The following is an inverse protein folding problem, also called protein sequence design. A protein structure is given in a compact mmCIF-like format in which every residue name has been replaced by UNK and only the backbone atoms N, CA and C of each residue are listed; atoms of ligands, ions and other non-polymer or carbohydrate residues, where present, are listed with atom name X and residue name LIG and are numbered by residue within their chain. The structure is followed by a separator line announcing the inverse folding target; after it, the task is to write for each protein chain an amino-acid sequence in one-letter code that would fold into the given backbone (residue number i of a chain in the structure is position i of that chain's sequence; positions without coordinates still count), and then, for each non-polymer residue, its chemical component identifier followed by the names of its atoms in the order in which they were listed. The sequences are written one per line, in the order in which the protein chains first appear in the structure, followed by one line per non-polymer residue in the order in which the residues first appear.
data_IF_739220217870
#
_entry.id   IF_739220217870
#
_cell.length_a   1.000
_cell.length_b   1.000
_cell.length_c   1.000
_cell.angle_alpha   90.00
_cell.angle_beta   90.00
_cell.angle_gamma   90.00
#
_symmetry.space_group_name_H-M   'P 1'
#
loop_
_entity.id
_entity.type
_entity.pdbx_description
1 polymer ?
#
# COMPACT_ATOMS: atom_id res chain seq x y z
N UNK A 1 -39.06 11.33 60.51
CA UNK A 1 -38.62 12.16 59.08
C UNK A 1 -37.23 11.34 58.47
N UNK A 2 -37.18 11.30 57.60
CA UNK A 2 -36.24 10.34 56.84
C UNK A 2 -36.36 10.92 55.30
N UNK A 3 -34.88 12.19 55.33
CA UNK A 3 -34.72 12.74 54.16
C UNK A 3 -33.64 11.37 53.60
N UNK A 4 -34.37 11.78 52.47
CA UNK A 4 -33.76 10.75 51.30
C UNK A 4 -32.92 11.52 50.01
N UNK A 5 -31.70 11.73 50.67
CA UNK A 5 -30.68 12.73 49.62
C UNK A 5 -30.43 11.97 48.32
N UNK A 6 -31.20 12.22 47.37
CA UNK A 6 -30.73 11.63 45.55
C UNK A 6 -29.43 12.10 45.38
N UNK A 7 -28.78 11.30 45.64
CA UNK A 7 -26.88 11.50 44.79
C UNK A 7 -27.47 11.40 43.47
N UNK A 8 -27.23 12.45 42.81
CA UNK A 8 -27.15 12.70 41.20
C UNK A 8 -25.74 12.21 40.62
N UNK A 9 -25.33 11.15 40.09
CA UNK A 9 -24.41 10.60 39.68
C UNK A 9 -24.14 11.31 37.90
N UNK A 10 -23.43 12.26 37.92
CA UNK A 10 -22.82 12.97 36.99
C UNK A 10 -22.11 12.02 35.98
N UNK A 11 -23.17 11.45 34.86
CA UNK A 11 -21.70 10.22 33.78
C UNK A 11 -20.90 12.03 33.04
N UNK A 12 -19.78 11.89 33.41
CA UNK A 12 -18.98 12.40 32.51
C UNK A 12 -18.02 11.57 31.42
N UNK A 13 -18.90 11.73 30.18
CA UNK A 13 -18.40 11.28 28.91
C UNK A 13 -17.30 11.61 28.97
N UNK A 14 -16.17 10.78 29.03
CA UNK A 14 -14.64 11.26 28.48
C UNK A 14 -14.91 10.58 27.10
N UNK A 15 -14.80 11.82 26.28
CA UNK A 15 -15.05 11.72 24.96
C UNK A 15 -13.11 11.66 24.56
N UNK A 16 -12.41 10.37 24.78
CA UNK A 16 -11.22 10.44 24.21
C UNK A 16 -11.03 11.01 22.81
N UNK A 17 -10.50 12.09 22.31
CA UNK A 17 -9.80 12.53 21.48
C UNK A 17 -8.95 11.48 21.19
N UNK A 18 -9.33 10.87 19.97
CA UNK A 18 -8.03 10.14 19.60
C UNK A 18 -7.09 11.10 18.60
N UNK A 19 -5.94 11.32 18.72
CA UNK A 19 -5.12 11.61 17.84
C UNK A 19 -4.64 11.48 16.89
N UNK A 20 -4.40 11.57 15.84
CA UNK A 20 -3.98 11.12 14.52
C UNK A 20 -3.16 11.98 13.77
N UNK A 21 -2.23 13.31 14.37
CA UNK A 21 -1.39 13.37 13.71
C UNK A 21 -1.93 14.84 12.66
N UNK A 22 -1.23 14.47 12.06
CA UNK A 22 -1.62 15.73 10.45
C UNK A 22 -2.44 14.53 9.39
N UNK A 23 -2.84 13.97 9.90
CA UNK A 23 -4.48 12.55 9.48
C UNK A 23 -5.29 13.18 9.46
N UNK A 24 -6.02 13.17 8.24
CA UNK A 24 -7.69 13.55 8.41
C UNK A 24 -8.33 12.20 8.19
N UNK A 25 -8.60 11.69 9.10
CA UNK A 25 -9.99 10.18 9.29
C UNK A 25 -10.92 10.80 8.28
N UNK A 26 -10.78 9.86 7.46
CA UNK A 26 -12.41 10.26 6.47
C UNK A 26 -13.34 8.95 6.60
N UNK A 27 -12.79 7.69 7.49
CA UNK A 27 -14.04 6.35 7.97
C UNK A 27 -13.38 5.18 8.48
N UNK A 28 -13.96 4.87 9.29
CA UNK A 28 -13.49 3.58 9.34
C UNK A 28 -13.85 2.13 8.59
N UNK A 29 -12.72 1.28 8.48
CA UNK A 29 -13.11 0.44 7.21
C UNK A 29 -13.76 -0.67 8.06
N UNK A 30 -14.54 -1.42 7.41
CA UNK A 30 -15.00 -2.88 7.84
C UNK A 30 -14.63 -3.96 7.99
N UNK A 31 -14.87 -4.60 9.23
CA UNK A 31 -13.81 -5.77 9.72
C UNK A 31 -13.29 -6.99 8.17
N UNK A 32 -14.49 -7.02 6.81
CA UNK A 32 -14.08 -7.42 5.62
C UNK A 32 -12.35 -6.81 5.05
N UNK A 33 -12.38 -5.80 5.36
CA UNK A 33 -10.62 -5.33 5.17
C UNK A 33 -9.87 -5.02 6.52
N UNK A 34 -9.72 -5.51 7.48
CA UNK A 34 -8.97 -6.15 8.45
C UNK A 34 -7.77 -6.01 8.19
N UNK A 35 -7.01 -6.29 7.50
CA UNK A 35 -5.67 -6.38 6.85
C UNK A 35 -5.30 -5.60 5.55
N UNK A 36 -6.02 -4.48 5.47
CA UNK A 36 -5.61 -3.61 4.43
C UNK A 36 -4.83 -3.67 3.54
N UNK A 37 -3.98 -3.97 2.74
CA UNK A 37 -2.12 -3.74 2.16
C UNK A 37 -2.33 -2.92 1.10
N UNK A 38 -3.41 -2.84 0.10
CA UNK A 38 -3.16 -2.24 -1.16
C UNK A 38 -4.32 -1.07 -1.56
N UNK A 39 -4.24 0.03 -1.55
CA UNK A 39 -5.00 0.94 -1.75
C UNK A 39 -4.72 1.73 -3.40
N UNK A 40 -6.00 2.13 -4.26
CA UNK A 40 -5.59 2.61 -5.78
C UNK A 40 -6.90 3.20 -5.69
N UNK A 41 -6.48 4.68 -6.40
CA UNK A 41 -7.42 5.64 -7.23
C UNK A 41 -7.30 5.97 -8.19
N UNK A 42 -8.13 4.89 -9.06
CA UNK A 42 -8.45 4.97 -10.71
C UNK A 42 -8.87 6.28 -11.19
N UNK A 43 -8.39 7.33 -11.43
CA UNK A 43 -8.44 8.56 -12.45
C UNK A 43 -10.05 8.51 -12.80
N UNK A 44 -10.25 9.75 -12.13
CA UNK A 44 -12.15 10.15 -12.35
C UNK A 44 -12.96 9.21 -12.18
N UNK A 45 -12.34 7.86 -11.41
CA UNK A 45 -13.69 7.00 -10.98
C UNK A 45 -13.65 7.43 -9.20
N UNK A 46 -15.38 6.94 -8.85
CA UNK A 46 -15.42 7.89 -7.86
C UNK A 46 -15.15 6.50 -6.55
N UNK A 47 -14.93 5.19 -6.80
CA UNK A 47 -14.81 4.62 -5.85
C UNK A 47 -12.76 4.70 -5.52
N UNK A 48 -12.48 4.06 -4.31
CA UNK A 48 -11.22 3.50 -3.30
C UNK A 48 -11.16 1.62 -4.03
N UNK A 49 -10.53 1.36 -5.25
CA UNK A 49 -9.96 -0.41 -5.20
C UNK A 49 -9.33 -0.49 -3.89
N UNK A 50 -9.23 -1.48 -3.08
CA UNK A 50 -8.70 -2.13 -1.95
C UNK A 50 -8.55 -3.44 -2.11
N UNK A 51 -7.44 -4.44 -1.31
CA UNK A 51 -7.37 -5.31 -1.02
C UNK A 51 -7.07 -5.93 -0.05
N UNK A 52 -7.17 -7.01 0.85
CA UNK A 52 -6.64 -7.60 2.05
C UNK A 52 -4.97 -8.03 1.30
N UNK A 53 -3.96 -8.17 2.50
CA UNK A 53 -2.98 -9.18 2.60
C UNK A 53 -3.39 -10.92 2.49
N UNK A 54 -2.27 -11.37 2.29
CA UNK A 54 -1.65 -13.02 2.37
C UNK A 54 -3.20 -13.63 3.42
N UNK A 55 -3.05 -14.83 3.02
CA UNK A 55 -4.39 -16.20 3.77
C UNK A 55 -5.97 -15.44 3.75
N UNK A 56 -6.27 -13.77 3.02
CA UNK A 56 -7.43 -13.69 2.77
C UNK A 56 -8.06 -14.37 1.59
N UNK A 57 -9.65 -14.45 1.53
CA UNK A 57 -10.17 -14.41 -0.06
C UNK A 57 -9.91 -13.57 -0.95
N UNK A 58 -9.38 -14.01 -2.27
CA UNK A 58 -8.76 -13.69 -3.74
C UNK A 58 -10.30 -12.28 -3.91
N UNK A 59 -10.21 -11.47 -3.30
CA UNK A 59 -11.38 -10.58 -3.61
C UNK A 59 -10.57 -8.81 -3.94
N UNK A 60 -11.19 -8.46 -4.19
CA UNK A 60 -10.93 -6.50 -4.25
C UNK A 60 -12.05 -5.46 -4.28
N UNK A 61 -11.89 -4.71 -3.23
CA UNK A 61 -13.37 -4.38 -2.85
C UNK A 61 -12.92 -2.72 -3.03
N UNK A 62 -14.33 -2.52 -4.14
CA UNK A 62 -14.76 -0.67 -4.62
C UNK A 62 -15.45 -0.01 -3.32
N UNK A 63 -14.45 0.40 -2.41
CA UNK A 63 -14.87 1.52 -1.46
C UNK A 63 -14.93 2.97 -1.67
N UNK A 64 -16.34 3.56 -0.79
CA UNK A 64 -16.26 5.21 -1.32
C UNK A 64 -15.75 5.47 0.00
N UNK A 65 -15.52 7.13 -0.23
CA UNK A 65 -14.65 7.68 0.76
C UNK A 65 -15.20 7.41 2.22
N UNK A 66 -16.46 7.64 2.20
CA UNK A 66 -16.79 6.92 3.88
C UNK A 66 -16.94 5.44 4.31
N UNK A 67 -16.03 4.81 3.74
CA UNK A 67 -15.63 3.02 4.29
C UNK A 67 -16.95 2.21 4.18
N UNK A 68 -17.40 2.32 3.37
CA UNK A 68 -18.61 1.74 2.66
C UNK A 68 -17.87 1.48 1.33
N UNK A 69 -18.29 -0.69 1.55
CA UNK A 69 -18.34 -1.28 0.06
C UNK A 69 -19.27 -1.36 -0.59
N UNK A 70 -18.90 -0.92 -1.99
CA UNK A 70 -20.34 -0.72 -2.69
C UNK A 70 -20.14 -1.58 -4.01
N UNK A 71 -18.68 -2.15 -4.12
CA UNK A 71 -18.35 -3.42 -4.97
C UNK A 71 -17.35 -4.01 -4.44
N UNK A 72 -17.62 -5.69 -4.93
CA UNK A 72 -16.67 -6.58 -4.77
C UNK A 72 -16.75 -8.01 -5.52
N UNK A 73 -15.04 -7.74 -6.20
CA UNK A 73 -14.99 -8.20 -7.27
C UNK A 73 -13.96 -9.63 -6.75
N UNK A 74 -14.36 -11.00 -7.16
CA UNK A 74 -13.58 -11.90 -6.72
C UNK A 74 -12.88 -11.72 -8.21
N UNK A 75 -11.54 -12.17 -7.85
CA UNK A 75 -10.66 -12.49 -8.83
C UNK A 75 -9.91 -13.80 -9.03
N UNK A 76 -10.01 -14.81 -9.84
CA UNK A 76 -9.56 -15.83 -10.64
C UNK A 76 -8.63 -16.33 -10.14
N UNK A 77 -7.87 -16.10 -9.36
CA UNK A 77 -6.19 -16.28 -8.67
C UNK A 77 -6.32 -16.64 -7.31
N UNK A 78 -5.22 -17.51 -7.10
CA UNK A 78 -4.69 -17.48 -5.41
C UNK A 78 -4.17 -16.23 -4.93
N UNK A 79 -4.61 -15.78 -3.74
CA UNK A 79 -3.96 -14.63 -2.91
C UNK A 79 -2.75 -15.69 -2.35
N UNK A 80 -1.50 -15.50 -2.34
CA UNK A 80 -0.48 -16.08 -1.94
C UNK A 80 0.24 -15.24 -0.63
N UNK A 81 0.42 -13.82 -1.56
CA UNK A 81 0.96 -12.70 -0.82
C UNK A 81 0.52 -11.30 -1.45
N UNK A 82 -0.60 -11.05 -1.39
CA UNK A 82 -0.57 -9.58 -2.28
C UNK A 82 -0.87 -8.76 -1.84
N UNK A 83 0.34 -7.71 -1.82
CA UNK A 83 0.87 -6.46 -1.16
C UNK A 83 0.19 -5.26 -1.42
N UNK A 84 0.07 -5.03 -3.03
CA UNK A 84 -0.29 -3.48 -3.22
C UNK A 84 -1.38 -3.62 -4.57
N UNK A 85 -1.56 -2.63 -4.68
CA UNK A 85 -2.39 -2.37 -6.17
C UNK A 85 -2.24 -1.09 -6.70
N UNK A 86 -2.38 -0.89 -7.67
CA UNK A 86 -2.54 0.31 -9.15
C UNK A 86 -2.87 -0.22 -10.09
N UNK A 87 -3.18 1.40 -11.19
CA UNK A 87 -4.07 1.17 -12.06
C UNK A 87 -3.05 1.91 -13.47
N UNK A 88 -3.43 1.24 -14.28
CA UNK A 88 -2.88 2.26 -15.63
C UNK A 88 -3.66 3.52 -15.92
N UNK A 89 -3.35 4.08 -17.20
CA UNK A 89 -3.99 5.29 -17.31
C UNK A 89 -5.52 4.78 -18.40
N UNK A 90 -5.85 3.58 -18.53
CA UNK A 90 -7.06 3.02 -18.95
C UNK A 90 -7.97 2.22 -17.53
N UNK A 91 -7.41 2.44 -16.46
CA UNK A 91 -7.82 2.24 -15.33
C UNK A 91 -7.93 0.35 -15.50
N UNK A 92 -7.11 -0.43 -15.92
CA UNK A 92 -6.68 -1.63 -15.81
C UNK A 92 -5.92 -1.54 -14.53
N UNK A 93 -6.80 -2.50 -13.58
CA UNK A 93 -5.83 -2.56 -12.09
C UNK A 93 -4.75 -3.94 -12.06
N UNK A 94 -3.52 -3.68 -11.13
CA UNK A 94 -2.36 -4.79 -11.07
C UNK A 94 -2.52 -4.64 -10.08
N UNK A 95 -2.68 -6.33 -9.78
CA UNK A 95 -2.59 -7.22 -8.05
C UNK A 95 -0.90 -7.40 -7.83
N UNK A 96 -0.33 -6.61 -6.45
CA UNK A 96 0.84 -7.44 -6.55
C UNK A 96 1.21 -8.74 -5.45
N UNK A 97 1.38 -9.46 -6.56
CA UNK A 97 1.29 -11.27 -5.71
C UNK A 97 2.77 -11.52 -5.42
N UNK A 98 3.72 -10.93 -4.59
CA UNK A 98 4.81 -10.76 -4.77
C UNK A 98 5.11 -10.63 -3.09
N UNK A 99 4.15 -10.49 -2.20
CA UNK A 99 5.37 -10.82 -0.86
C UNK A 99 6.21 -11.89 -0.64
N UNK A 100 7.16 -11.72 0.23
CA UNK A 100 8.30 -12.40 0.40
C UNK A 100 8.95 -12.29 1.31
N UNK A 101 8.33 -12.51 2.81
CA UNK A 101 8.76 -12.47 4.07
C UNK A 101 10.22 -13.02 4.15
N UNK A 102 10.16 -14.07 3.70
CA UNK A 102 11.29 -15.11 4.09
C UNK A 102 12.28 -15.46 2.86
N UNK A 103 12.40 -14.34 1.92
CA UNK A 103 12.99 -14.04 0.94
C UNK A 103 13.29 -15.77 0.19
N UNK A 104 12.49 -16.45 0.04
CA UNK A 104 12.33 -18.02 -0.56
C UNK A 104 11.77 -18.31 -1.83
N UNK A 105 10.58 -17.44 -1.99
CA UNK A 105 9.54 -17.53 -3.46
C UNK A 105 10.46 -17.18 -4.40
N UNK A 106 9.80 -18.11 -5.46
CA UNK A 106 10.67 -18.01 -7.08
C UNK A 106 9.31 -17.73 -7.85
N UNK A 107 7.98 -17.49 -7.58
CA UNK A 107 7.16 -17.41 -8.76
C UNK A 107 6.18 -15.74 -8.40
N UNK A 108 7.04 -15.10 -8.15
CA UNK A 108 6.74 -13.37 -7.88
C UNK A 108 5.86 -12.70 -9.51
N UNK A 109 4.90 -12.56 -9.09
CA UNK A 109 3.82 -11.97 -10.46
C UNK A 109 3.18 -10.62 -9.69
N UNK A 110 2.68 -10.26 -10.75
CA UNK A 110 1.66 -9.07 -11.05
C UNK A 110 0.60 -9.39 -11.97
N UNK A 111 -0.50 -9.06 -11.07
CA UNK A 111 -2.34 -9.81 -12.05
C UNK A 111 -3.00 -9.13 -12.54
N UNK A 112 -2.88 -8.71 -13.66
CA UNK A 112 -3.59 -7.85 -14.42
C UNK A 112 -5.19 -7.89 -14.40
N UNK A 113 -5.63 -7.22 -14.28
CA UNK A 113 -7.56 -7.00 -14.40
C UNK A 113 -7.84 -5.89 -15.53
N UNK A 114 -8.74 -6.23 -16.52
CA UNK A 114 -9.24 -5.09 -17.26
C UNK A 114 -10.42 -4.43 -17.01
N UNK A 115 -10.32 -2.96 -17.04
CA UNK A 115 -10.94 -1.92 -16.30
C UNK A 115 -12.42 -2.48 -16.66
N UNK A 116 -12.63 -2.74 -17.94
CA UNK A 116 -13.81 -3.20 -18.34
C UNK A 116 -14.70 -4.40 -17.14
N UNK A 117 -13.77 -5.56 -17.45
CA UNK A 117 -14.19 -6.75 -16.54
C UNK A 117 -14.40 -6.31 -15.15
N UNK A 118 -13.93 -5.52 -14.76
CA UNK A 118 -13.57 -4.85 -12.85
C UNK A 118 -15.54 -4.06 -13.06
N UNK A 119 -15.75 -3.08 -13.87
CA UNK A 119 -16.74 -2.97 -13.78
C UNK A 119 -18.22 -3.89 -14.10
N UNK A 120 -18.23 -4.79 -15.08
CA UNK A 120 -19.32 -5.80 -15.77
C UNK A 120 -19.14 -7.03 -14.92
N UNK A 121 -18.33 -7.36 -14.20
CA UNK A 121 -17.91 -9.00 -14.24
C UNK A 121 -18.42 -8.86 -12.43
N UNK A 122 -18.49 -10.07 -11.39
CA UNK A 122 -18.30 -9.78 -10.49
C UNK A 122 -17.31 -11.01 -10.02
N UNK A 123 -16.82 -11.75 -11.22
CA UNK A 123 -15.94 -12.76 -10.57
C UNK A 123 -14.65 -12.06 -12.16
N UNK A 124 -13.42 -12.13 -12.65
CA UNK A 124 -12.47 -11.96 -13.14
C UNK A 124 -11.31 -13.15 -13.31
N UNK A 125 -11.36 -12.74 -14.99
CA UNK A 125 -9.76 -13.63 -14.84
C UNK A 125 -8.64 -12.58 -14.86
N UNK A 126 -7.60 -13.52 -14.95
CA UNK A 126 -6.48 -12.43 -15.04
C UNK A 126 -5.15 -12.73 -15.82
N UNK A 127 -4.54 -11.55 -16.17
CA UNK A 127 -3.30 -11.84 -17.17
C UNK A 127 -2.56 -11.55 -15.97
N UNK A 128 -1.22 -12.92 -16.19
CA UNK A 128 0.16 -12.81 -15.24
C UNK A 128 1.16 -12.32 -15.71
N UNK A 129 1.57 -11.50 -15.22
CA UNK A 129 3.08 -10.87 -15.08
C UNK A 129 4.05 -11.11 -14.34
N UNK A 130 5.09 -12.45 -15.11
CA UNK A 130 6.13 -12.91 -13.73
C UNK A 130 7.24 -12.23 -13.54
N UNK A 131 8.04 -12.38 -12.92
CA UNK A 131 8.89 -11.64 -13.09
C UNK A 131 10.24 -12.57 -11.89
N UNK A 132 11.41 -12.08 -11.93
CA UNK A 132 12.34 -12.63 -10.84
C UNK A 132 13.22 -11.59 -10.53
N UNK A 133 13.77 -11.49 -9.78
CA UNK A 133 15.33 -10.61 -9.54
C UNK A 133 16.59 -10.90 -9.84
N UNK A 134 17.26 -10.02 -11.05
CA UNK A 134 18.76 -10.29 -11.24
C UNK A 134 19.71 -10.47 -10.09
N UNK A 135 19.54 -10.52 -9.23
CA UNK A 135 20.71 -10.13 -7.86
C UNK A 135 20.43 -11.22 -6.98
N UNK A 136 19.13 -11.77 -6.81
CA UNK A 136 18.55 -12.84 -5.73
C UNK A 136 19.32 -14.47 -6.42
N UNK A 137 20.38 -14.52 -6.01
CA UNK A 137 20.97 -16.12 -6.49
C UNK A 137 20.52 -17.28 -5.48
N UNK A 138 20.21 -16.51 -4.16
CA UNK A 138 19.47 -18.13 -3.20
C UNK A 138 18.28 -17.64 -2.64
N UNK A 139 17.36 -18.91 -2.31
CA UNK A 139 16.29 -18.37 -1.62
C UNK A 139 15.94 -19.71 -0.48
N UNK A 140 16.51 -19.11 0.48
CA UNK A 140 16.61 -17.73 1.41
C UNK A 140 18.35 -17.49 1.27
N UNK A 141 18.61 -16.38 0.60
CA UNK A 141 20.04 -15.33 0.68
C UNK A 141 20.13 -15.47 2.26
N UNK A 142 21.33 -15.76 2.61
CA UNK A 142 21.63 -15.40 3.97
C UNK A 142 21.28 -14.44 4.71
N UNK A 143 20.93 -14.30 6.48
CA UNK A 143 19.58 -13.09 6.85
C UNK A 143 21.03 -11.49 6.70
N UNK A 144 22.01 -11.52 6.39
CA UNK A 144 22.95 -9.94 5.90
C UNK A 144 21.91 -9.73 4.81
N UNK A 145 21.73 -10.47 3.86
CA UNK A 145 21.50 -10.39 2.21
C UNK A 145 19.58 -10.34 2.04
N UNK A 146 19.22 -10.78 3.17
CA UNK A 146 17.12 -10.72 2.85
C UNK A 146 16.86 -9.14 2.27
N UNK A 147 17.33 -8.61 1.12
CA UNK A 147 16.27 -7.37 0.92
C UNK A 147 15.72 -7.61 -0.66
N UNK A 148 14.84 -9.03 -0.61
CA UNK A 148 13.76 -9.59 -1.82
C UNK A 148 12.06 -9.60 -1.54
N UNK A 149 12.46 -8.68 -0.36
CA UNK A 149 11.18 -8.78 0.08
C UNK A 149 10.19 -7.44 -1.07
N UNK A 150 9.34 -7.61 -1.80
CA UNK A 150 8.22 -7.05 -2.23
C UNK A 150 7.20 -6.53 -1.92
N UNK A 151 7.14 -5.36 -1.58
CA UNK A 151 5.73 -4.57 -0.63
C UNK A 151 5.25 -3.90 -1.66
N UNK A 152 5.49 -3.04 -2.23
CA UNK A 152 4.51 -1.88 -2.76
C UNK A 152 5.28 -2.20 -4.43
N UNK A 153 4.38 -1.34 -5.71
CA UNK A 153 3.97 -1.36 -6.41
C UNK A 153 3.22 0.25 -7.11
N UNK A 154 3.70 0.86 -7.71
CA UNK A 154 3.22 1.57 -9.23
C UNK A 154 3.37 1.33 -10.56
N UNK A 155 2.78 1.82 -10.98
CA UNK A 155 2.25 1.48 -12.77
C UNK A 155 2.86 3.01 -13.26
N UNK A 156 3.55 3.27 -14.17
CA UNK A 156 4.03 3.86 -14.74
C UNK A 156 4.69 4.07 -16.22
N UNK A 157 3.87 4.74 -17.61
CA UNK A 157 4.37 5.23 -18.39
C UNK A 157 4.76 3.14 -19.15
N UNK A 158 4.04 1.96 -18.57
CA UNK A 158 4.23 1.05 -19.82
C UNK A 158 5.01 0.27 -18.90
N UNK A 159 5.51 0.59 -16.86
CA UNK A 159 6.25 -0.02 -16.38
C UNK A 159 5.58 -0.18 -15.13
N UNK A 160 5.98 -1.23 -14.14
CA UNK A 160 5.68 -1.42 -12.75
C UNK A 160 7.18 -1.67 -12.28
N UNK A 161 6.66 -0.30 -11.03
CA UNK A 161 8.09 0.05 -10.21
C UNK A 161 7.47 -0.87 -9.07
N UNK A 162 8.52 -1.44 -8.91
CA UNK A 162 8.95 -2.20 -7.34
C UNK A 162 9.55 -1.63 -6.48
N UNK A 163 9.07 -1.84 -4.98
CA UNK A 163 10.00 -1.78 -4.11
C UNK A 163 9.99 -2.81 -3.07
N UNK A 164 11.43 -2.65 -2.11
CA UNK A 164 11.45 -3.92 -1.43
C UNK A 164 11.41 -2.84 -0.32
N UNK A 165 11.01 -4.14 0.42
CA UNK A 165 11.48 -3.81 2.23
C UNK A 165 12.86 -4.92 2.65
N UNK A 166 13.15 -4.47 3.52
CA UNK A 166 14.49 -4.85 4.25
C UNK A 166 13.77 -5.77 5.49
N UNK A 167 14.55 -7.28 5.20
CA UNK A 167 14.63 -8.35 6.42
C UNK A 167 15.72 -8.07 7.28
N UNK A 168 16.54 -7.31 6.94
CA UNK A 168 18.34 -7.11 7.53
C UNK A 168 17.89 -6.47 8.48
N UNK A 169 18.44 -6.81 10.03
CA UNK A 169 18.48 -6.08 11.38
C UNK A 169 19.47 -4.98 11.10
N UNK A 170 18.88 -4.08 11.86
CA UNK A 170 19.61 -2.54 11.33
C UNK A 170 19.53 -1.56 10.00
N UNK A 171 18.78 -2.30 9.11
CA UNK A 171 18.65 -1.79 7.47
C UNK A 171 17.41 -2.13 7.24
N UNK A 172 16.37 -1.94 8.36
CA UNK A 172 15.34 -2.10 7.75
C UNK A 172 14.49 -0.66 7.12
N UNK A 173 14.83 0.35 6.67
CA UNK A 173 14.57 1.27 6.23
C UNK A 173 14.86 1.30 4.81
N UNK A 174 15.83 0.16 4.24
CA UNK A 174 16.61 0.66 3.11
C UNK A 174 15.53 -0.51 2.01
N UNK A 175 15.22 0.47 1.02
CA UNK A 175 13.91 -0.34 0.09
C UNK A 175 15.15 -0.12 -1.00
N UNK A 176 14.63 -1.22 -2.27
CA UNK A 176 15.20 -1.08 -3.52
C UNK A 176 14.35 -1.07 -4.53
N UNK A 177 14.31 -0.47 -5.80
CA UNK A 177 13.65 -0.08 -7.06
C UNK A 177 13.97 -0.72 -8.65
N UNK A 178 13.04 -1.20 -8.70
CA UNK A 178 13.06 -2.70 -10.24
C UNK A 178 11.93 -1.98 -10.97
N UNK A 179 12.37 -2.23 -11.82
CA UNK A 179 11.73 -1.79 -12.88
C UNK A 179 11.24 -3.34 -13.99
N UNK A 180 9.87 -3.25 -14.45
CA UNK A 180 9.46 -4.71 -15.14
C UNK A 180 8.29 -4.13 -16.32
N UNK A 181 8.48 -4.62 -17.22
CA UNK A 181 7.59 -4.47 -18.27
C UNK A 181 5.85 -4.45 -18.04
N UNK A 182 4.99 -3.21 -18.30
CA UNK A 182 3.69 -3.84 -17.53
C UNK A 182 2.96 -4.92 -18.73
N UNK A 183 3.73 -5.78 -19.32
CA UNK A 183 2.92 -6.59 -20.19
C UNK A 183 3.22 -8.60 -19.79
N UNK A 184 2.41 -9.04 -20.64
CA UNK A 184 2.38 -10.65 -19.83
C UNK A 184 3.46 -11.31 -20.45
N UNK A 185 3.90 -12.42 -19.76
CA UNK A 185 5.81 -12.72 -19.65
C UNK A 185 6.16 -13.04 -18.40
N UNK A 186 7.51 -13.71 -18.69
CA UNK A 186 7.98 -13.79 -17.27
C UNK A 186 9.36 -12.59 -17.90
N UNK A 187 9.35 -11.81 -16.92
CA UNK A 187 10.69 -10.77 -17.02
C UNK A 187 11.61 -11.18 -16.08
N UNK A 188 12.84 -10.42 -16.36
CA UNK A 188 13.76 -10.41 -15.44
C UNK A 188 13.50 -8.92 -15.05
N UNK A 189 13.89 -8.54 -13.76
CA UNK A 189 13.68 -7.50 -13.35
C UNK A 189 14.78 -6.73 -13.58
N UNK A 190 14.68 -4.92 -13.72
CA UNK A 190 16.07 -4.09 -13.63
C UNK A 190 15.95 -3.63 -12.77
N UNK A 191 17.18 -3.89 -12.02
CA UNK A 191 17.72 -2.76 -10.49
C UNK A 191 17.97 -1.16 -11.53
N UNK A 192 17.00 -0.21 -10.45
CA UNK A 192 17.37 1.13 -10.72
C UNK A 192 18.23 1.64 -9.81
N UNK A 193 17.65 1.53 -8.79
CA UNK A 193 18.51 2.36 -7.61
C UNK A 193 18.23 1.87 -6.33
N UNK A 194 18.57 2.75 -5.07
CA UNK A 194 18.03 2.23 -3.44
C UNK A 194 18.15 3.36 -2.54
N UNK A 195 17.31 3.02 -1.64
CA UNK A 195 17.12 4.69 -0.70
C UNK A 195 16.93 3.53 0.54
N UNK A 196 17.32 4.19 1.51
CA UNK A 196 17.38 4.03 3.15
C UNK A 196 17.45 5.26 3.82
N UNK A 197 16.18 5.03 4.68
CA UNK A 197 16.08 6.03 5.83
C UNK A 197 16.59 5.93 7.21
N UNK A 198 15.95 4.89 7.73
CA UNK A 198 16.22 4.89 9.00
C UNK A 198 16.50 3.08 9.39
N UNK A 199 16.85 3.05 10.60
CA UNK A 199 17.62 1.78 10.57
C UNK A 199 16.15 0.85 11.39
N UNK A 200 15.53 1.82 11.89
CA UNK A 200 14.32 1.36 13.22
C UNK A 200 13.61 0.32 11.88
N UNK A 201 12.25 -0.47 12.51
CA UNK A 201 11.49 -1.29 12.04
C UNK A 201 10.45 -0.95 11.94
N UNK A 202 9.61 0.49 11.78
CA UNK A 202 9.01 1.17 11.50
C UNK A 202 9.49 2.04 10.29
N UNK A 203 10.81 2.07 9.94
CA UNK A 203 11.27 2.76 9.08
C UNK A 203 11.01 2.20 7.49
N UNK A 204 10.25 0.59 7.76
CA UNK A 204 10.18 -0.27 6.32
C UNK A 204 9.35 0.80 5.80
N UNK A 205 9.22 0.48 4.61
CA UNK A 205 8.60 1.12 3.45
C UNK A 205 7.65 -0.09 3.27
N UNK A 206 6.04 0.41 3.47
CA UNK A 206 5.10 -0.35 2.70
C UNK A 206 3.61 -0.12 1.69
N UNK A 207 3.95 1.35 1.15
CA UNK A 207 3.46 1.57 0.37
C UNK A 207 4.08 2.53 -0.59
N UNK A 208 3.85 2.23 -2.02
CA UNK A 208 4.22 3.19 -3.10
C UNK A 208 3.65 3.96 -4.05
N UNK A 209 3.16 5.01 -4.52
CA UNK A 209 2.10 5.63 -5.52
C UNK A 209 3.11 6.42 -6.44
N UNK A 210 2.81 6.74 -7.34
CA UNK A 210 2.76 8.28 -8.45
C UNK A 210 1.73 9.17 -8.54
N UNK A 211 2.06 10.29 -8.41
CA UNK A 211 1.14 11.46 -9.25
C UNK A 211 0.55 11.65 -10.32
N UNK A 212 -0.90 12.04 -10.33
CA UNK A 212 -1.11 11.91 -11.45
C UNK A 212 -0.56 12.87 -12.63
N UNK A 213 0.76 13.63 -12.35
CA UNK A 213 0.93 14.18 -13.14
C UNK A 213 2.40 14.13 -13.44
N UNK A 214 2.63 12.49 -12.62
CA UNK A 214 3.79 11.83 -12.93
C UNK A 214 5.09 12.54 -12.12
N UNK A 215 5.08 13.50 -11.54
CA UNK A 215 6.15 14.43 -10.80
C UNK A 215 6.82 14.30 -9.87
N UNK A 216 5.56 13.06 -8.49
CA UNK A 216 5.66 12.94 -7.70
C UNK A 216 6.08 11.47 -7.35
N UNK A 217 6.82 10.71 -6.66
CA UNK A 217 6.47 9.70 -6.02
C UNK A 217 6.66 9.52 -4.61
N UNK A 218 5.76 9.41 -4.26
CA UNK A 218 5.12 8.93 -2.61
C UNK A 218 5.71 7.74 -2.19
N UNK A 219 6.47 7.36 -0.99
CA UNK A 219 6.86 5.96 -0.39
C UNK A 219 6.47 6.60 1.22
N UNK A 220 5.22 5.39 1.59
CA UNK A 220 4.95 5.27 3.08
C UNK A 220 5.39 3.92 3.99
N UNK A 221 5.96 4.75 5.49
CA UNK A 221 6.35 4.07 6.04
C UNK A 221 5.13 4.16 7.70
N UNK A 222 5.20 3.40 8.42
CA UNK A 222 4.32 3.51 9.66
C UNK A 222 4.54 4.66 9.91
N UNK A 223 4.85 5.56 10.01
CA UNK A 223 5.37 6.96 10.54
C UNK A 223 5.38 8.29 9.87
N UNK A 224 5.21 8.24 8.52
CA UNK A 224 5.85 8.92 7.53
C UNK A 224 5.37 9.29 5.86
N UNK A 225 5.77 9.80 5.19
CA UNK A 225 5.56 9.89 3.74
C UNK A 225 6.53 10.32 3.49
N UNK A 226 7.41 9.77 2.37
CA UNK A 226 8.26 10.78 1.87
C UNK A 226 8.32 10.88 0.44
N UNK A 227 8.36 11.62 -0.31
CA UNK A 227 7.97 12.81 -1.56
C UNK A 227 8.85 12.84 -2.03
N UNK A 228 9.42 12.29 -3.33
CA UNK A 228 10.83 12.46 -4.27
C UNK A 228 10.05 12.99 -5.46
N UNK A 229 10.91 14.37 -5.94
CA UNK A 229 10.92 15.47 -7.05
C UNK A 229 11.86 15.29 -7.67
N UNK A 230 12.00 16.18 -8.55
CA UNK A 230 13.12 16.35 -9.31
C UNK A 230 13.99 15.57 -10.41
N UNK A 231 13.43 14.08 -10.05
CA UNK A 231 14.05 12.94 -10.19
C UNK A 231 14.76 12.36 -11.91
N UNK A 232 16.06 12.22 -12.37
CA UNK A 232 15.93 11.74 -13.70
C UNK A 232 15.51 10.71 -14.14
N UNK A 233 14.50 10.77 -15.05
CA UNK A 233 13.69 9.96 -15.57
C UNK A 233 13.26 8.64 -14.82
N UNK A 234 13.66 7.68 -14.22
CA UNK A 234 13.07 6.35 -13.82
C UNK A 234 13.79 5.81 -12.50
N UNK A 235 14.55 6.91 -12.33
CA UNK A 235 15.37 7.07 -11.21
C UNK A 235 14.90 7.77 -10.35
N UNK A 236 13.85 7.39 -9.59
CA UNK A 236 13.31 8.27 -8.53
C UNK A 236 13.86 8.63 -7.42
N UNK A 237 14.78 7.97 -7.21
CA UNK A 237 15.61 7.90 -6.16
C UNK A 237 16.97 9.08 -6.21
N UNK A 238 17.05 9.61 -7.52
CA UNK A 238 17.81 10.65 -7.78
C UNK A 238 17.54 12.00 -7.27
N UNK A 239 16.24 12.05 -7.29
CA UNK A 239 15.44 13.51 -7.13
C UNK A 239 15.66 13.68 -5.86
N UNK A 240 15.29 15.32 -5.59
CA UNK A 240 14.88 15.57 -4.20
C UNK A 240 14.08 15.06 -3.08
N UNK A 241 14.26 14.45 -1.66
CA UNK A 241 13.37 14.38 -0.94
C UNK A 241 13.03 15.00 -0.04
N UNK A 242 11.50 15.03 0.38
CA UNK A 242 10.88 15.70 1.22
C UNK A 242 10.56 14.43 2.13
N UNK A 243 10.85 14.44 3.80
CA UNK A 243 10.52 13.67 5.06
C UNK A 243 8.56 14.42 5.09
N UNK A 244 7.68 14.01 5.29
CA UNK A 244 6.73 14.13 6.17
C UNK A 244 6.41 13.33 7.29
N UNK A 245 6.54 13.43 8.71
CA UNK A 245 6.07 13.06 9.92
C UNK A 245 4.61 13.00 9.76
N UNK A 246 3.90 11.93 9.87
CA UNK A 246 2.42 11.70 10.20
C UNK A 246 2.22 12.03 11.88
N UNK A 247 3.17 12.08 12.24
CA UNK A 247 2.88 12.33 13.83
C UNK A 247 1.95 11.47 14.47
N UNK A 248 1.35 10.18 13.57
CA UNK A 248 0.91 9.04 14.25
C UNK A 248 1.25 7.54 13.62
N UNK A 249 1.35 6.70 14.40
CA UNK A 249 2.06 5.61 13.83
C UNK A 249 1.07 4.27 14.34
N UNK A 250 1.32 3.72 13.44
CA UNK A 250 0.01 2.61 12.90
C UNK A 250 0.81 1.95 11.70
N UNK A 251 0.16 0.56 11.26
CA UNK A 251 0.62 -0.50 10.37
C UNK A 251 -0.43 0.18 9.31
N UNK A 252 -0.05 1.41 8.40
CA UNK A 252 0.05 2.01 7.60
C UNK A 252 0.16 1.14 6.29
N UNK A 253 -0.15 0.43 5.71
CA UNK A 253 -0.10 -0.23 4.39
C UNK A 253 -0.54 -0.25 3.18
N UNK A 254 -1.35 1.27 2.70
CA UNK A 254 -1.70 1.56 1.59
C UNK A 254 -1.56 2.89 1.13
N UNK A 255 -1.00 3.82 0.40
CA UNK A 255 -1.30 4.50 -0.15
C UNK A 255 -1.20 4.79 -1.59
N UNK A 256 -1.93 6.07 -1.68
CA UNK A 256 -2.63 6.46 -3.83
C UNK A 256 -3.15 7.98 -3.49
N UNK A 257 -2.53 8.48 -4.02
CA UNK A 257 -2.53 9.87 -4.77
C UNK A 257 -4.37 10.37 -5.10
N UNK A 258 -4.69 11.24 -4.66
CA UNK A 258 -5.98 11.37 -4.48
C UNK A 258 -6.17 12.46 -5.65
N UNK A 259 -5.35 13.42 -5.83
CA UNK A 259 -4.60 14.34 -6.86
C UNK A 259 -2.94 14.51 -6.60
N UNK A 260 -2.29 15.40 -7.25
CA UNK A 260 -1.02 15.98 -7.19
C UNK A 260 -0.67 16.34 -5.90
N UNK A 261 -1.51 16.89 -5.16
CA UNK A 261 -1.01 17.18 -3.71
C UNK A 261 -1.94 16.39 -2.22
N UNK A 262 -2.78 15.66 -2.39
CA UNK A 262 -3.29 14.85 -1.67
C UNK A 262 -3.36 13.77 -1.46
N UNK A 263 -3.16 12.62 -0.35
CA UNK A 263 -2.60 10.84 -0.42
C UNK A 263 -4.01 10.85 0.06
N UNK A 264 -4.52 9.75 -0.34
CA UNK A 264 -5.44 8.60 0.50
C UNK A 264 -4.32 7.47 0.81
N UNK A 265 -4.58 7.55 2.48
CA UNK A 265 -3.91 6.08 3.16
C UNK A 265 -5.05 5.22 4.40
N UNK A 266 -4.45 3.91 4.32
CA UNK A 266 -4.96 3.35 4.98
C UNK A 266 -3.87 2.24 5.89
N UNK A 267 -4.96 1.63 7.16
CA UNK A 267 -4.11 1.36 8.17
C UNK A 267 -5.05 -0.21 7.98
N UNK A 268 -4.21 -1.23 8.78
CA UNK A 268 -4.77 -2.45 8.98
C UNK A 268 -5.28 -2.26 10.58
N UNK A 269 -6.02 -3.37 11.10
CA UNK A 269 -6.73 -3.87 12.26
C UNK A 269 -5.90 -4.40 13.10
N UNK A 270 -5.16 -4.20 13.47
CA UNK A 270 -4.86 -5.03 15.07
C UNK A 270 -6.09 -4.93 16.30
N UNK A 271 -6.47 -5.73 17.06
CA UNK A 271 -7.57 -5.85 17.70
C UNK A 271 -8.55 -4.28 17.84
N UNK A 272 -8.75 -3.45 18.53
CA UNK A 272 -9.30 -2.30 18.55
C UNK A 272 -8.11 -0.73 17.89
N UNK A 273 -7.40 -1.01 17.60
CA UNK A 273 -6.60 0.18 16.55
C UNK A 273 -6.55 -0.29 15.31
N UNK A 274 -6.07 0.86 14.52
CA UNK A 274 -6.07 1.25 13.32
C UNK A 274 -7.57 0.54 12.83
N UNK A 275 -7.38 0.11 11.30
CA UNK A 275 -8.55 -0.30 10.45
C UNK A 275 -9.17 1.30 9.69
N UNK A 276 -8.76 2.14 9.15
CA UNK A 276 -9.12 3.60 9.24
C UNK A 276 -8.05 3.83 7.22
N UNK A 277 -9.03 4.88 6.97
CA UNK A 277 -9.39 5.40 5.92
C UNK A 277 -8.94 6.78 6.02
N UNK A 278 -7.64 7.24 6.01
CA UNK A 278 -7.30 8.75 6.32
C UNK A 278 -6.76 9.61 4.98
N UNK A 279 -6.80 10.60 4.68
CA UNK A 279 -6.65 11.92 3.79
C UNK A 279 -5.40 12.96 4.54
N UNK A 280 -4.30 12.91 3.90
CA UNK A 280 -3.39 13.44 4.00
C UNK A 280 -2.76 14.21 2.90
N UNK A 281 -2.58 15.64 3.45
CA UNK A 281 -1.99 16.83 2.31
C UNK A 281 -0.57 17.51 2.29
N UNK A 282 0.08 17.22 1.17
CA UNK A 282 1.54 17.21 1.19
C UNK A 282 1.57 18.59 0.66
N UNK A 283 1.84 19.14 2.18
CA UNK A 283 1.76 21.12 2.17
C UNK A 283 3.39 22.01 2.06
#
# INVERSE_FOLDING_TARGET
MIQRSFVLISFFLIVSCQNFGQLKVLADLPNSLKEVSGIEKIKNAELLWMLNDSGNKPVIYGVNTNGYIIREVVVNAKNNDWEDITSDEKGNLYIADFGNNNNKRKNLKILKIFHQDLIEKDAVEVTKIKFSYPDQYKFPPKKKDRFFDAESVFYHNGFLYVFTKSRVKGKYGKTTLYKIPAIKGNHEAKYISTFENCADIHCSITAATISPNGKKVALLNHQSVFVFTNFNEDDFFSGDVKEFALEHVSQKESLSFKDDTTLYIADEKTKSLGGKLYEFTIK
#
